data_IF_961905543095
#
_entry.id   IF_961905543095
#
_cell.length_a   1.000
_cell.length_b   1.000
_cell.length_c   1.000
_cell.angle_alpha   90.00
_cell.angle_beta   90.00
_cell.angle_gamma   90.00
#
_symmetry.space_group_name_H-M   'P 1'
#
loop_
_entity.id
_entity.type
_entity.pdbx_description
1 polymer ?
#
# COMPACT_ATOMS: atom_id res chain seq x y z
N UNK A 1 -101.94 -22.03 11.45
CA UNK A 1 -100.98 -21.50 11.73
C UNK A 1 -99.92 -21.62 12.37
N UNK A 2 -98.86 -22.39 11.82
CA UNK A 2 -97.63 -22.96 13.00
C UNK A 2 -96.15 -22.47 12.19
N UNK A 3 -95.98 -21.25 12.97
CA UNK A 3 -94.30 -21.02 12.41
C UNK A 3 -93.44 -21.83 12.98
N UNK A 4 -92.43 -22.27 12.31
CA UNK A 4 -91.26 -23.26 12.67
C UNK A 4 -90.34 -22.35 12.53
N UNK A 5 -89.18 -21.66 13.44
CA UNK A 5 -88.48 -20.85 13.29
C UNK A 5 -87.15 -21.88 13.47
N UNK A 6 -86.24 -21.86 12.46
CA UNK A 6 -85.00 -22.74 11.76
C UNK A 6 -83.75 -21.85 12.39
N UNK A 7 -83.20 -22.51 13.36
CA UNK A 7 -81.92 -21.57 13.94
C UNK A 7 -80.87 -22.24 13.18
N UNK A 8 -80.01 -21.83 12.30
CA UNK A 8 -79.05 -21.76 11.71
C UNK A 8 -77.98 -21.36 12.56
N UNK A 9 -77.16 -22.54 13.05
CA UNK A 9 -75.99 -22.67 14.07
C UNK A 9 -74.62 -22.42 12.77
N UNK A 10 -74.15 -21.23 12.60
CA UNK A 10 -73.01 -20.96 11.76
C UNK A 10 -71.72 -21.33 12.70
N UNK A 11 -71.02 -22.33 12.71
CA UNK A 11 -70.01 -22.38 13.32
C UNK A 11 -68.56 -21.89 12.81
N UNK A 12 -68.27 -20.91 13.12
CA UNK A 12 -67.00 -20.33 12.74
C UNK A 12 -65.84 -21.26 13.35
N UNK A 13 -65.68 -21.56 11.92
CA UNK A 13 -64.19 -22.46 11.62
C UNK A 13 -62.74 -21.29 12.21
N UNK A 14 -62.44 -20.99 13.11
CA UNK A 14 -61.00 -20.07 13.25
C UNK A 14 -60.09 -21.10 13.00
N UNK A 15 -59.81 -21.01 11.96
CA UNK A 15 -57.83 -21.49 11.23
C UNK A 15 -57.10 -20.40 12.15
N UNK A 16 -56.76 -21.33 12.77
CA UNK A 16 -55.48 -20.25 13.31
C UNK A 16 -54.46 -20.33 12.44
N UNK A 17 -54.29 -19.52 11.33
CA UNK A 17 -53.00 -19.38 10.59
C UNK A 17 -51.54 -19.36 11.55
N UNK A 18 -51.07 -20.46 11.91
CA UNK A 18 -49.24 -20.61 12.56
C UNK A 18 -48.56 -19.96 10.71
N UNK A 19 -48.41 -18.52 11.19
CA UNK A 19 -47.37 -17.69 9.86
C UNK A 19 -46.21 -18.81 10.86
N UNK A 20 -45.33 -19.36 10.22
CA UNK A 20 -44.21 -19.93 9.92
C UNK A 20 -43.08 -18.75 10.10
N UNK A 21 -42.74 -18.93 11.38
CA UNK A 21 -41.24 -17.60 11.62
C UNK A 21 -40.31 -17.77 10.99
N UNK A 22 -40.16 -17.35 9.49
CA UNK A 22 -39.22 -18.17 8.65
C UNK A 22 -38.44 -16.43 8.41
N UNK A 23 -37.19 -17.17 8.02
CA UNK A 23 -36.32 -15.62 8.15
C UNK A 23 -35.09 -16.55 6.86
N UNK A 24 -35.48 -15.16 5.78
CA UNK A 24 -34.56 -15.48 4.46
C UNK A 24 -32.81 -14.93 4.56
N UNK A 25 -32.14 -16.13 4.04
CA UNK A 25 -30.90 -15.43 3.90
C UNK A 25 -29.96 -15.68 2.55
N UNK A 26 -30.18 -14.07 2.45
CA UNK A 26 -29.88 -13.99 0.80
C UNK A 26 -28.01 -14.00 1.06
N UNK A 27 -27.23 -15.18 -0.38
CA UNK A 27 -26.25 -14.62 -0.37
C UNK A 27 -25.95 -14.13 -1.74
N UNK A 28 -24.97 -12.54 -1.33
CA UNK A 28 -25.28 -12.19 -3.00
C UNK A 28 -23.49 -12.23 -2.99
N UNK A 29 -23.15 -12.29 -4.08
CA UNK A 29 -21.45 -12.08 -4.65
C UNK A 29 -21.23 -11.93 -5.99
N UNK A 30 -20.25 -11.22 -6.83
CA UNK A 30 -19.90 -10.80 -8.15
C UNK A 30 -18.74 -11.78 -8.39
N UNK A 31 -18.49 -12.62 -8.86
CA UNK A 31 -17.17 -13.23 -9.19
C UNK A 31 -16.63 -12.33 -11.22
N UNK A 32 -15.72 -11.72 -10.78
CA UNK A 32 -14.83 -10.86 -11.65
C UNK A 32 -13.63 -11.16 -12.08
N UNK A 33 -13.40 -10.92 -13.44
CA UNK A 33 -12.25 -11.36 -14.23
C UNK A 33 -11.27 -10.09 -14.28
N UNK A 34 -11.71 -9.00 -13.32
CA UNK A 34 -11.02 -7.65 -13.76
C UNK A 34 -9.96 -7.62 -12.97
N UNK A 35 -9.26 -7.69 -13.56
CA UNK A 35 -7.65 -7.52 -12.78
C UNK A 35 -6.87 -6.20 -12.62
N UNK A 36 -6.30 -5.86 -11.97
CA UNK A 36 -5.01 -4.76 -11.78
C UNK A 36 -4.02 -4.81 -12.17
N UNK A 37 -3.11 -3.94 -12.78
CA UNK A 37 -2.16 -4.05 -13.40
C UNK A 37 -1.24 -2.87 -12.85
N UNK A 38 -0.15 -2.67 -12.14
CA UNK A 38 0.95 -1.84 -11.60
C UNK A 38 1.71 -1.79 -12.05
N UNK A 39 1.80 -0.35 -12.98
CA UNK A 39 3.07 0.07 -13.44
C UNK A 39 3.51 1.40 -12.91
N UNK A 40 5.23 0.84 -12.94
CA UNK A 40 6.23 2.23 -12.50
C UNK A 40 6.73 3.49 -13.25
N UNK A 41 6.51 4.49 -13.62
CA UNK A 41 7.24 5.46 -14.61
C UNK A 41 8.24 5.12 -15.00
N UNK A 42 9.15 5.50 -15.60
CA UNK A 42 10.55 5.26 -15.83
C UNK A 42 10.70 3.76 -15.93
N UNK A 43 9.88 2.95 -16.46
CA UNK A 43 10.56 1.45 -16.54
C UNK A 43 10.55 1.22 -15.00
N UNK A 44 10.75 1.23 -13.95
CA UNK A 44 11.01 1.80 -12.29
C UNK A 44 11.90 1.91 -12.06
N UNK A 45 12.66 2.77 -13.05
CA UNK A 45 14.29 3.00 -12.70
C UNK A 45 14.00 4.04 -12.03
N UNK A 46 14.75 4.33 -10.65
CA UNK A 46 15.10 5.61 -10.36
C UNK A 46 16.82 5.73 -9.99
N UNK A 47 16.98 6.39 -11.16
CA UNK A 47 18.64 7.05 -11.72
C UNK A 47 19.17 8.52 -10.59
N UNK A 48 20.16 7.99 -9.37
CA UNK A 48 21.20 8.70 -8.81
C UNK A 48 22.12 9.20 -9.70
N UNK A 49 22.41 9.12 -10.76
CA UNK A 49 23.24 9.06 -11.49
C UNK A 49 24.15 8.47 -11.18
N UNK A 50 25.95 9.67 -11.42
CA UNK A 50 27.67 9.15 -11.05
C UNK A 50 27.56 10.00 -10.14
N UNK A 51 27.88 9.72 -9.00
CA UNK A 51 28.27 10.27 -7.56
C UNK A 51 29.71 10.36 -7.37
N UNK A 52 30.35 11.26 -7.71
CA UNK A 52 31.57 11.61 -7.33
C UNK A 52 31.99 11.24 -5.54
N UNK A 53 33.20 10.51 -5.09
CA UNK A 53 33.49 9.99 -4.16
C UNK A 53 33.95 11.60 -3.63
N UNK A 54 34.94 12.32 -3.75
CA UNK A 54 35.18 13.34 -3.76
C UNK A 54 34.58 14.89 -3.26
N UNK A 55 32.81 14.57 -3.33
CA UNK A 55 32.13 15.37 -3.34
C UNK A 55 31.35 15.27 -1.68
N UNK A 56 31.53 13.81 -1.40
CA UNK A 56 31.27 13.42 -0.43
C UNK A 56 31.74 13.35 1.34
N UNK A 57 30.99 13.28 2.64
CA UNK A 57 32.35 13.17 3.65
C UNK A 57 32.54 12.22 4.00
N UNK A 58 34.12 12.18 4.01
CA UNK A 58 34.77 10.89 4.21
C UNK A 58 33.58 10.26 5.72
N UNK A 59 33.53 10.51 6.76
CA UNK A 59 33.27 10.42 8.18
C UNK A 59 32.08 10.43 8.45
N UNK A 60 31.12 11.19 8.07
CA UNK A 60 29.17 11.09 8.27
C UNK A 60 28.81 10.63 7.11
N UNK A 61 27.47 10.08 7.55
CA UNK A 61 26.45 9.96 6.45
C UNK A 61 25.88 10.89 5.63
N UNK A 62 26.06 10.24 3.84
CA UNK A 62 25.95 11.70 2.69
C UNK A 62 24.08 11.20 1.96
N UNK A 63 23.80 12.56 2.67
CA UNK A 63 22.28 12.46 2.15
C UNK A 63 22.11 12.67 0.73
N UNK A 64 22.04 12.07 -0.21
CA UNK A 64 21.66 11.91 -1.72
C UNK A 64 20.49 12.78 -2.12
N UNK A 65 19.34 12.74 -1.69
CA UNK A 65 18.46 13.81 -2.06
C UNK A 65 17.37 12.51 -2.21
N UNK A 66 16.43 13.56 -2.88
CA UNK A 66 14.83 13.11 -3.33
C UNK A 66 14.88 12.74 -4.55
N UNK A 67 14.35 11.42 -5.01
CA UNK A 67 14.06 11.12 -6.76
C UNK A 67 12.84 10.53 -6.74
N UNK A 68 11.68 11.16 -7.75
CA UNK A 68 10.42 11.15 -7.76
C UNK A 68 10.04 9.90 -8.61
N UNK A 69 9.01 8.78 -8.12
CA UNK A 69 8.61 7.86 -9.34
C UNK A 69 7.08 7.81 -9.15
N UNK A 70 6.23 7.42 -10.22
CA UNK A 70 4.84 7.20 -10.00
C UNK A 70 4.43 5.69 -10.21
N UNK A 71 3.97 5.16 -9.32
CA UNK A 71 3.29 4.05 -9.47
C UNK A 71 1.61 4.12 -9.72
N UNK A 72 1.54 3.62 -10.74
CA UNK A 72 0.13 3.88 -11.57
C UNK A 72 -0.84 1.93 -11.41
N UNK A 73 -1.85 2.14 -10.87
CA UNK A 73 -2.60 0.96 -10.91
C UNK A 73 -3.71 1.30 -11.55
N UNK A 74 -3.83 0.12 -12.53
CA UNK A 74 -5.15 0.43 -13.60
C UNK A 74 -5.46 -1.21 -13.69
N UNK A 75 -7.10 -1.03 -13.44
CA UNK A 75 -8.07 -2.03 -13.37
C UNK A 75 -8.98 -2.35 -14.18
N UNK A 76 -9.54 -3.24 -14.91
CA UNK A 76 -10.42 -3.59 -15.87
C UNK A 76 -11.95 -2.95 -15.36
N UNK A 77 -12.02 -3.26 -13.93
CA UNK A 77 -13.39 -2.75 -13.55
C UNK A 77 -13.38 -1.78 -12.15
N UNK A 78 -13.76 -0.85 -11.68
CA UNK A 78 -13.54 -0.36 -10.24
C UNK A 78 -13.50 -1.26 -9.46
N UNK A 79 -12.09 -1.38 -8.19
CA UNK A 79 -12.09 -2.29 -7.46
C UNK A 79 -11.05 -1.79 -6.83
N UNK A 80 -11.38 -2.36 -5.66
CA UNK A 80 -10.57 -2.23 -4.02
C UNK A 80 -9.34 -2.74 -3.89
N UNK A 81 -7.89 -2.46 -4.64
CA UNK A 81 -6.69 -3.37 -4.40
C UNK A 81 -6.12 -2.01 -3.65
N UNK A 82 -5.06 -2.76 -2.57
CA UNK A 82 -3.90 -1.86 -1.99
C UNK A 82 -2.68 -3.02 -2.47
N UNK A 83 -1.39 -2.44 -2.36
CA UNK A 83 -0.62 -2.84 -2.84
C UNK A 83 0.74 -2.79 -1.59
N UNK A 84 1.56 -3.80 -1.54
CA UNK A 84 2.86 -3.96 -0.50
C UNK A 84 4.36 -3.96 -0.99
N UNK A 85 5.30 -3.62 -0.74
CA UNK A 85 6.23 -3.18 -1.25
C UNK A 85 6.79 -4.58 0.00
N UNK A 86 7.99 -5.50 -0.77
CA UNK A 86 9.08 -6.22 -0.37
C UNK A 86 10.48 -6.01 -0.80
N UNK A 87 11.39 -5.39 0.19
CA UNK A 87 12.99 -5.44 -0.13
C UNK A 87 13.55 -6.82 -0.65
N UNK A 88 13.87 -6.37 -2.21
CA UNK A 88 14.74 -7.92 -2.61
C UNK A 88 16.23 -7.28 -2.34
N UNK A 89 16.90 -6.14 -1.34
CA UNK A 89 18.33 -6.21 -0.97
C UNK A 89 18.47 -6.07 0.32
N UNK A 90 17.35 -6.59 1.10
CA UNK A 90 17.04 -6.32 2.61
C UNK A 90 18.71 -6.96 3.74
N UNK A 91 19.30 -7.69 2.99
CA UNK A 91 20.71 -8.22 4.10
C UNK A 91 21.89 -6.97 3.46
N UNK A 92 21.21 -6.05 2.60
CA UNK A 92 22.32 -4.86 2.44
C UNK A 92 22.26 -3.47 3.21
N UNK A 93 20.89 -3.36 3.73
CA UNK A 93 20.79 -2.37 4.91
C UNK A 93 21.85 -1.81 5.83
N UNK A 94 22.44 -0.66 5.34
CA UNK A 94 23.35 -0.44 6.33
C UNK A 94 22.92 0.56 7.27
N UNK A 95 21.78 0.27 8.08
CA UNK A 95 21.18 0.81 9.34
C UNK A 95 21.38 2.35 9.61
N UNK A 96 21.72 3.29 8.40
CA UNK A 96 22.14 4.47 8.92
C UNK A 96 21.03 5.15 9.02
N UNK A 97 20.85 6.75 9.05
CA UNK A 97 19.38 7.61 9.25
C UNK A 97 19.42 8.46 7.52
N UNK A 98 18.33 8.19 7.23
CA UNK A 98 17.55 8.50 6.01
C UNK A 98 16.73 9.81 6.02
N UNK A 99 16.98 11.01 4.99
CA UNK A 99 16.05 11.88 5.29
C UNK A 99 14.59 11.61 5.15
N UNK A 100 13.69 11.79 5.72
CA UNK A 100 12.07 11.49 5.17
C UNK A 100 11.38 12.96 5.30
N UNK A 101 11.03 13.34 4.52
CA UNK A 101 10.89 14.72 4.20
C UNK A 101 11.46 15.63 5.82
N UNK A 102 12.77 15.96 5.37
CA UNK A 102 13.21 16.96 6.53
C UNK A 102 13.35 16.27 8.00
N UNK A 103 13.28 15.01 7.85
CA UNK A 103 13.15 14.38 9.63
C UNK A 103 13.96 13.36 9.03
N UNK A 104 15.23 12.76 10.15
CA UNK A 104 16.35 11.81 10.03
C UNK A 104 15.60 10.52 10.50
N UNK A 105 15.96 9.85 9.97
CA UNK A 105 14.40 8.07 10.50
C UNK A 105 15.82 7.02 9.97
N UNK A 106 15.84 5.98 11.24
CA UNK A 106 16.36 5.02 11.16
C UNK A 106 15.40 3.76 11.23
N UNK A 107 14.68 3.55 11.18
CA UNK A 107 13.73 3.02 11.59
C UNK A 107 13.82 1.22 10.48
N UNK A 108 14.31 0.13 10.69
CA UNK A 108 15.14 -0.83 9.90
C UNK A 108 13.38 -1.11 8.95
N UNK A 109 12.45 -1.39 9.23
CA UNK A 109 11.14 -1.80 8.08
C UNK A 109 10.54 -0.62 7.53
N UNK A 110 11.02 0.56 7.51
CA UNK A 110 11.17 1.76 6.14
C UNK A 110 12.54 2.06 5.08
N UNK A 111 13.41 0.89 5.72
CA UNK A 111 14.36 1.41 5.08
C UNK A 111 14.74 0.22 4.10
N UNK A 112 15.18 0.16 2.90
CA UNK A 112 15.73 -0.75 1.81
C UNK A 112 17.16 -0.78 1.60
N UNK A 113 17.87 -1.66 1.19
CA UNK A 113 19.24 -1.62 1.19
C UNK A 113 19.55 -1.65 -0.70
N UNK A 114 20.67 -0.54 -0.44
CA UNK A 114 21.12 -0.41 -1.67
C UNK A 114 22.18 -0.98 -2.56
N UNK A 115 22.69 -2.10 -2.01
CA UNK A 115 23.63 -3.21 -2.31
C UNK A 115 24.86 -3.14 -1.21
N UNK A 116 25.84 -3.77 -1.90
CA UNK A 116 27.61 -3.72 -0.72
C UNK A 116 28.57 -3.39 -1.87
N UNK A 117 29.48 -2.64 -0.71
CA UNK A 117 30.77 -2.72 -1.76
C UNK A 117 31.28 -3.91 -2.52
N UNK A 118 32.33 -4.46 -2.98
CA UNK A 118 32.89 -5.33 -3.46
C UNK A 118 33.84 -6.23 -2.15
N UNK A 119 34.07 -5.05 -1.11
CA UNK A 119 34.56 -5.68 0.06
C UNK A 119 33.42 -6.08 0.97
N UNK A 120 32.39 -6.28 0.83
CA UNK A 120 31.42 -6.88 1.29
C UNK A 120 30.54 -5.69 2.40
N UNK A 121 30.59 -4.50 2.01
CA UNK A 121 30.29 -3.02 3.39
C UNK A 121 28.94 -2.96 2.31
N UNK A 122 28.11 -3.11 3.57
CA UNK A 122 26.80 -2.19 3.13
C UNK A 122 26.75 -0.52 2.56
N UNK A 123 26.55 -0.68 1.29
CA UNK A 123 26.68 0.83 0.66
C UNK A 123 25.89 2.05 1.72
N UNK A 124 24.77 1.98 1.58
CA UNK A 124 23.71 2.63 2.44
C UNK A 124 22.16 2.33 2.72
N UNK A 125 20.98 3.30 2.70
CA UNK A 125 19.88 2.80 2.47
C UNK A 125 19.03 3.72 1.42
N UNK A 126 17.94 3.55 1.49
CA UNK A 126 16.46 4.06 1.26
C UNK A 126 15.25 4.58 1.46
N UNK A 127 14.69 4.78 1.35
CA UNK A 127 13.68 5.02 1.72
C UNK A 127 12.39 5.45 1.06
N UNK A 128 11.17 4.93 0.91
CA UNK A 128 9.74 5.08 0.05
C UNK A 128 9.02 5.56 0.78
N UNK A 129 8.17 6.56 0.37
CA UNK A 129 6.87 7.32 0.57
C UNK A 129 6.21 7.80 -0.52
N UNK A 130 5.02 8.04 0.53
CA UNK A 130 4.12 9.04 -0.50
C UNK A 130 3.83 10.63 -0.43
N UNK A 131 4.30 11.35 -1.11
CA UNK A 131 4.62 12.66 -2.11
C UNK A 131 3.61 13.35 -1.02
N UNK A 132 3.78 13.91 -0.26
CA UNK A 132 2.65 14.85 0.77
C UNK A 132 1.09 13.79 1.19
N UNK A 133 1.15 12.66 1.28
CA UNK A 133 0.29 11.52 1.57
C UNK A 133 -1.30 11.46 0.75
N UNK A 134 -0.89 12.16 -0.66
CA UNK A 134 -1.85 12.55 -1.60
C UNK A 134 -1.61 11.25 -2.84
N UNK A 135 -2.81 10.64 -3.27
CA UNK A 135 -3.13 10.00 -4.48
C UNK A 135 -4.54 10.36 -5.58
N UNK A 136 -3.64 10.22 -6.86
CA UNK A 136 -5.18 10.42 -7.79
C UNK A 136 -5.75 9.30 -8.20
N UNK A 137 -7.48 9.63 -7.85
CA UNK A 137 -8.27 8.40 -8.07
C UNK A 137 -8.96 8.72 -9.24
N UNK A 138 -8.72 7.86 -10.08
CA UNK A 138 -9.74 8.24 -11.17
C UNK A 138 -9.79 9.61 -11.84
N UNK A 139 -8.77 10.45 -11.85
CA UNK A 139 -8.74 12.22 -11.91
C UNK A 139 -8.81 13.01 -11.10
N UNK A 140 -9.64 12.05 -9.77
CA UNK A 140 -9.57 13.01 -8.58
C UNK A 140 -8.27 12.80 -7.70
N UNK A 141 -8.46 14.24 -6.92
CA UNK A 141 -7.58 13.80 -5.57
C UNK A 141 -7.96 12.72 -4.56
N UNK A 142 -7.30 12.09 -3.61
CA UNK A 142 -7.77 11.25 -2.76
C UNK A 142 -6.49 11.32 -1.68
N UNK A 143 -6.54 10.60 -1.05
CA UNK A 143 -5.32 10.38 0.62
C UNK A 143 -4.94 8.72 0.11
N UNK A 144 -3.69 8.61 0.51
CA UNK A 144 -2.87 7.68 1.00
C UNK A 144 -3.79 6.91 1.90
N UNK A 145 -4.06 5.97 2.29
CA UNK A 145 -4.43 5.16 3.69
C UNK A 145 -2.95 4.08 3.64
N UNK A 146 -3.39 3.50 5.11
CA UNK A 146 -2.54 2.02 5.07
C UNK A 146 -2.80 1.24 6.28
N UNK A 147 -2.82 -0.09 6.16
CA UNK A 147 -3.40 -0.99 6.81
C UNK A 147 -1.88 -2.08 7.43
N UNK A 148 -1.92 -2.42 8.41
CA UNK A 148 -0.83 -3.47 8.57
C UNK A 148 -1.93 -5.04 8.15
N UNK A 149 -1.36 -6.02 8.00
CA UNK A 149 -1.98 -7.65 7.77
C UNK A 149 -2.10 -8.19 9.16
N UNK A 150 -1.16 -7.28 10.43
CA UNK A 150 -1.93 -8.02 11.75
C UNK A 150 -3.21 -6.99 11.68
N UNK A 151 -3.64 -6.55 11.41
CA UNK A 151 -5.06 -5.58 11.52
C UNK A 151 -5.91 -6.33 10.93
N UNK A 152 -5.76 -7.29 10.28
CA UNK A 152 -6.96 -7.69 9.06
C UNK A 152 -7.77 -7.00 8.88
N UNK A 153 -7.19 -5.61 7.99
CA UNK A 153 -8.15 -5.18 7.35
C UNK A 153 -8.98 -4.18 8.30
N UNK A 154 -9.19 -4.60 9.36
CA UNK A 154 -9.63 -4.00 10.41
C UNK A 154 -9.53 -2.47 10.63
N UNK A 155 -8.77 -2.15 10.52
CA UNK A 155 -7.96 -0.14 10.81
C UNK A 155 -7.65 -0.04 9.46
N UNK A 156 -7.53 1.37 9.10
CA UNK A 156 -7.07 2.06 8.04
C UNK A 156 -6.70 3.26 8.49
N UNK A 157 -5.16 4.03 8.61
CA UNK A 157 -4.51 4.91 8.70
C UNK A 157 -3.74 5.90 7.35
N UNK A 158 -4.20 6.81 7.84
CA UNK A 158 -3.09 7.82 6.89
C UNK A 158 -1.32 7.58 7.30
N UNK A 159 -0.52 7.50 6.63
CA UNK A 159 0.78 7.09 7.04
C UNK A 159 1.37 8.35 6.19
N UNK A 160 2.07 7.79 4.89
CA UNK A 160 3.12 8.18 3.82
C UNK A 160 4.47 7.53 3.59
N UNK A 161 4.96 6.78 4.60
CA UNK A 161 6.16 5.97 4.80
C UNK A 161 5.49 4.15 4.46
N UNK A 162 6.49 4.03 3.25
CA UNK A 162 5.92 2.83 2.99
C UNK A 162 7.11 1.38 3.69
N UNK A 163 6.54 0.69 3.83
CA UNK A 163 7.20 -0.87 4.47
C UNK A 163 7.93 -1.55 3.65
N UNK A 164 8.87 -1.96 4.14
CA UNK A 164 10.03 -2.98 3.32
C UNK A 164 9.65 -4.11 3.69
N UNK A 165 9.05 -4.65 4.53
CA UNK A 165 8.79 -6.04 4.74
C UNK A 165 7.63 -6.77 4.16
N UNK A 166 7.15 -5.69 3.35
CA UNK A 166 5.54 -6.50 2.94
C UNK A 166 4.06 -6.58 4.29
N UNK A 167 4.48 -6.30 5.11
CA UNK A 167 3.64 -6.29 6.39
C UNK A 167 2.27 -4.74 6.20
N UNK A 168 2.79 -3.81 5.79
CA UNK A 168 1.95 -2.49 5.40
C UNK A 168 1.25 -2.74 3.85
N UNK A 169 -0.23 -3.04 4.03
CA UNK A 169 -1.08 -2.85 2.77
C UNK A 169 -1.29 -1.12 2.70
N UNK A 170 -1.05 -0.68 1.36
CA UNK A 170 -1.59 0.49 1.17
C UNK A 170 -2.40 0.51 0.14
N UNK A 171 -3.43 1.44 -0.04
CA UNK A 171 -4.85 1.86 -0.61
C UNK A 171 -4.32 2.87 -0.54
N UNK A 172 -5.76 3.37 -1.97
CA UNK A 172 -6.43 4.93 -1.38
C UNK A 172 -7.79 5.03 -0.85
N UNK A 173 -8.01 6.13 -0.39
CA UNK A 173 -9.15 6.42 -0.05
C UNK A 173 -9.79 8.15 -0.53
N UNK A 174 -10.73 8.43 -0.35
CA UNK A 174 -11.77 9.82 -0.42
C UNK A 174 -11.16 10.50 0.32
N UNK A 175 -10.71 12.00 -0.09
CA UNK A 175 -9.83 12.87 0.72
C UNK A 175 -10.78 13.30 1.65
N UNK A 176 -10.11 13.14 3.04
CA UNK A 176 -10.30 12.99 4.68
C UNK A 176 -10.91 12.01 5.19
N UNK A 177 -11.11 10.68 4.41
CA UNK A 177 -11.61 9.93 5.21
C UNK A 177 -10.33 8.25 5.29
N UNK A 178 -10.43 7.30 5.58
CA UNK A 178 -9.52 5.84 5.73
C UNK A 178 -10.34 4.74 5.36
N UNK A 179 -11.44 5.06 4.40
CA UNK A 179 -11.99 3.65 4.09
C UNK A 179 -11.53 3.49 2.55
N UNK A 180 -10.84 2.82 2.19
CA UNK A 180 -10.43 1.94 0.94
C UNK A 180 -11.69 2.08 -0.32
N UNK A 181 -11.36 3.07 -1.64
CA UNK A 181 -12.44 3.13 -2.29
C UNK A 181 -12.18 2.28 -3.68
N UNK A 182 -12.87 1.95 -4.39
CA UNK A 182 -12.64 0.90 -5.56
C UNK A 182 -12.67 2.00 -6.68
N UNK A 183 -11.34 1.58 -7.44
CA UNK A 183 -10.99 2.50 -9.16
C UNK A 183 -10.63 1.73 -9.79
N UNK A 184 -10.89 2.65 -10.88
CA UNK A 184 -10.04 2.17 -12.42
C UNK A 184 -8.78 2.16 -12.41
N UNK A 185 -7.87 3.52 -11.83
CA UNK A 185 -7.22 3.75 -12.52
C UNK A 185 -6.57 4.52 -10.84
N UNK A 186 -5.55 4.08 -10.29
CA UNK A 186 -4.92 4.78 -9.50
C UNK A 186 -3.91 5.47 -9.61
N UNK A 187 -3.02 6.61 -9.40
CA UNK A 187 -1.86 6.97 -9.48
C UNK A 187 -1.04 7.49 -7.94
N UNK A 188 -0.08 6.54 -7.66
CA UNK A 188 0.09 7.10 -6.05
C UNK A 188 1.79 7.60 -6.66
N UNK A 189 2.68 8.58 -6.37
CA UNK A 189 3.41 9.76 -6.40
C UNK A 189 4.44 9.10 -5.44
N UNK A 190 5.31 8.71 -5.48
CA UNK A 190 6.28 7.73 -5.06
C UNK A 190 7.51 8.94 -4.52
N UNK A 191 8.19 8.85 -3.64
CA UNK A 191 9.27 9.36 -3.29
C UNK A 191 10.66 8.42 -2.87
N UNK A 192 11.31 7.91 -3.54
CA UNK A 192 12.58 7.82 -3.01
C UNK A 192 13.36 8.60 -2.40
N UNK A 193 14.44 8.44 -1.61
CA UNK A 193 15.09 9.46 -0.58
C UNK A 193 16.36 8.80 0.04
N UNK A 194 17.37 8.87 -0.77
CA UNK A 194 18.97 7.83 -0.87
C UNK A 194 19.72 8.72 0.33
N UNK A 195 20.24 8.13 1.18
CA UNK A 195 21.63 8.18 2.11
C UNK A 195 22.85 6.69 2.23
N UNK A 196 23.94 6.94 1.94
CA UNK A 196 25.24 6.12 1.99
C UNK A 196 25.65 6.70 2.67
N UNK A 197 27.23 5.55 3.19
CA UNK A 197 27.87 5.69 4.43
C UNK A 197 29.24 6.67 4.13
N UNK A 198 30.00 7.27 4.77
CA UNK A 198 30.91 7.74 4.79
C UNK A 198 32.21 7.20 4.17
N UNK A 199 32.90 7.98 3.12
CA UNK A 199 33.70 7.28 2.34
C UNK A 199 34.74 6.30 2.72
N UNK A 200 35.14 6.67 4.04
CA UNK A 200 36.09 5.85 4.73
C UNK A 200 35.79 4.07 5.25
N UNK A 201 34.07 4.21 5.82
CA UNK A 201 33.77 3.29 5.52
C UNK A 201 33.25 2.27 4.40
N UNK A 202 33.23 3.17 3.71
CA UNK A 202 32.72 2.25 2.00
C UNK A 202 33.86 1.76 1.48
N UNK A 203 35.05 2.57 1.69
CA UNK A 203 36.87 2.08 1.63
C UNK A 203 36.53 1.75 -0.23
N UNK A 204 35.97 2.42 -1.09
CA UNK A 204 35.42 2.00 -2.68
C UNK A 204 36.99 2.46 -3.40
N UNK A 205 37.69 1.75 -3.66
CA UNK A 205 38.53 1.26 -4.73
C UNK A 205 38.49 2.17 -6.29
N UNK A 206 37.62 1.05 -6.46
CA UNK A 206 36.60 1.09 -7.95
C UNK A 206 35.58 1.65 -7.89
N UNK A 207 34.76 1.71 -9.41
CA UNK A 207 33.35 1.94 -9.53
C UNK A 207 32.40 0.91 -8.99
N UNK A 208 31.55 1.58 -7.91
CA UNK A 208 30.86 0.46 -7.40
C UNK A 208 29.24 0.96 -7.64
N UNK A 209 28.30 0.01 -8.22
CA UNK A 209 26.76 0.37 -8.64
C UNK A 209 25.89 0.20 -7.07
N UNK A 210 25.21 1.59 -6.86
CA UNK A 210 23.95 1.26 -5.94
C UNK A 210 23.26 -0.29 -7.12
N UNK A 211 22.74 -1.20 -6.00
CA UNK A 211 21.97 -2.37 -6.44
C UNK A 211 20.84 -2.41 -5.57
N UNK A 212 20.20 -0.95 -5.52
CA UNK A 212 18.85 -1.27 -4.54
C UNK A 212 17.59 -2.04 -5.80
N UNK A 213 16.73 -2.55 -5.39
CA UNK A 213 15.93 -3.25 -5.56
C UNK A 213 14.37 -3.87 -4.68
N UNK A 214 12.79 -3.04 -5.25
CA UNK A 214 11.85 -3.81 -4.51
C UNK A 214 10.72 -4.19 -5.33
N UNK A 215 10.34 -5.26 -4.43
CA UNK A 215 8.76 -6.19 -5.53
C UNK A 215 7.82 -5.30 -4.84
N UNK A 216 6.98 -5.05 -6.04
CA UNK A 216 5.34 -4.10 -5.74
C UNK A 216 4.74 -5.38 -6.05
N UNK A 217 3.41 -5.77 -4.79
CA UNK A 217 2.76 -6.72 -5.31
C UNK A 217 1.37 -6.60 -4.57
N UNK A 218 0.49 -6.52 -5.38
CA UNK A 218 -1.23 -5.88 -5.68
C UNK A 218 -1.80 -7.12 -4.61
N UNK A 219 -2.85 -6.43 -3.60
CA UNK A 219 -3.65 -7.21 -2.88
C UNK A 219 -5.03 -6.82 -3.19
N UNK A 220 -5.82 -7.77 -3.59
CA UNK A 220 -7.26 -7.70 -3.65
C UNK A 220 -7.74 -7.16 -1.84
N UNK A 221 -8.71 -6.31 -1.96
CA UNK A 221 -9.36 -6.09 -0.24
C UNK A 221 -10.78 -6.23 -0.23
#
# INVERSE_FOLDING_TARGET
MKKVLLATALSLCVASAFAADTAVLQVKGKLTNAACTPQLSNGGVVDYGTIHLGELSATAVNQLGDKDINLTITCGAPTQVGWVVNDDRESSKAGINVDFNGTMQNISYYQYGVGKTIGGVNIGNYMLFIKNKKVTIDGQEGDEIFSNVDWNGSKWESGGAVRSDGISIISAATTGTTTPVAFTTAVFPLVTSLAIQGTDTLAITDDTSLDGQATITLKYL
#
